data_IF_105471703227
#
_entry.id   IF_105471703227
#
_cell.length_a   1.000
_cell.length_b   1.000
_cell.length_c   1.000
_cell.angle_alpha   90.00
_cell.angle_beta   90.00
_cell.angle_gamma   90.00
#
_symmetry.space_group_name_H-M   'P 1'
#
loop_
_entity.id
_entity.type
_entity.pdbx_description
1 polymer ?
#
# COMPACT_ATOMS: atom_id res chain seq x y z
N UNK A 1 0.97 -67.38 -10.29
CA UNK A 1 1.44 -66.20 -11.91
C UNK A 1 0.56 -65.20 -11.77
N UNK A 2 0.85 -64.03 -11.32
CA UNK A 2 -0.45 -62.89 -11.73
C UNK A 2 -0.14 -61.93 -10.62
N UNK A 3 0.41 -61.20 -10.48
CA UNK A 3 0.30 -59.84 -9.23
C UNK A 3 -0.82 -58.77 -10.16
N UNK A 4 -1.80 -58.35 -8.93
CA UNK A 4 -2.09 -57.08 -9.52
C UNK A 4 -2.06 -55.34 -8.41
N UNK A 5 -1.60 -54.86 -8.70
CA UNK A 5 -0.86 -53.36 -8.11
C UNK A 5 -2.11 -52.95 -7.30
N UNK A 6 -1.31 -52.49 -5.55
CA UNK A 6 -1.57 -51.53 -4.68
C UNK A 6 -0.29 -49.69 -4.12
N UNK A 7 -1.10 -49.30 -5.40
CA UNK A 7 -0.14 -47.82 -5.37
C UNK A 7 -1.16 -46.93 -5.19
N UNK A 8 -1.72 -46.60 -3.64
CA UNK A 8 -2.06 -45.15 -3.54
C UNK A 8 -0.44 -44.46 -2.96
N UNK A 9 -0.43 -43.39 -3.93
CA UNK A 9 0.28 -42.22 -3.55
C UNK A 9 0.08 -41.28 -2.87
N UNK A 10 0.94 -41.32 -1.53
CA UNK A 10 0.11 -40.70 -0.30
C UNK A 10 1.12 -39.67 0.08
N UNK A 11 0.39 -38.53 -0.03
CA UNK A 11 0.43 -37.00 0.48
C UNK A 11 1.81 -36.75 0.65
N UNK A 12 2.84 -36.85 0.56
CA UNK A 12 4.01 -36.69 1.90
C UNK A 12 4.85 -34.97 1.63
N UNK A 13 4.36 -34.72 -0.18
CA UNK A 13 4.91 -32.94 -0.40
C UNK A 13 3.49 -32.04 0.85
N UNK A 14 2.46 -32.13 0.73
CA UNK A 14 1.38 -31.65 1.06
C UNK A 14 1.29 -30.98 2.69
N UNK A 15 1.52 -32.03 3.21
CA UNK A 15 1.78 -31.99 4.61
C UNK A 15 2.98 -31.14 4.97
N UNK A 16 4.58 -31.15 4.49
CA UNK A 16 5.02 -30.36 5.08
C UNK A 16 4.84 -28.84 4.32
N UNK A 17 4.18 -28.77 3.14
CA UNK A 17 4.02 -26.97 2.36
C UNK A 17 2.74 -26.53 4.05
N UNK A 18 1.66 -27.18 4.33
CA UNK A 18 0.93 -26.85 5.24
C UNK A 18 1.78 -26.29 6.41
N UNK A 19 2.45 -27.21 6.61
CA UNK A 19 3.65 -26.76 8.20
C UNK A 19 4.32 -25.88 7.88
N UNK A 20 4.97 -25.45 6.76
CA UNK A 20 6.00 -24.21 6.65
C UNK A 20 4.66 -22.69 6.20
N UNK A 21 2.90 -22.87 5.66
CA UNK A 21 2.69 -21.90 5.29
C UNK A 21 2.20 -21.57 7.15
N UNK A 22 1.66 -22.39 8.20
CA UNK A 22 1.47 -22.26 9.67
C UNK A 22 1.85 -21.59 10.23
N UNK A 23 3.38 -22.03 9.93
CA UNK A 23 4.82 -21.29 10.22
C UNK A 23 5.03 -19.91 10.62
N UNK A 24 5.03 -20.25 8.86
CA UNK A 24 5.05 -18.52 8.63
C UNK A 24 4.19 -17.40 8.66
N UNK A 25 2.57 -17.88 9.36
CA UNK A 25 1.33 -17.23 9.71
C UNK A 25 1.75 -17.01 11.00
N UNK A 26 2.08 -17.54 11.54
CA UNK A 26 2.54 -17.32 13.17
C UNK A 26 3.75 -16.53 13.11
N UNK A 27 4.71 -17.08 12.48
CA UNK A 27 5.71 -15.56 13.04
C UNK A 27 5.24 -14.22 12.31
N UNK A 28 4.12 -14.28 11.05
CA UNK A 28 3.58 -12.95 10.81
C UNK A 28 2.93 -12.38 11.76
N UNK A 29 2.09 -12.76 12.42
CA UNK A 29 1.17 -12.12 13.51
C UNK A 29 2.05 -12.06 14.69
N UNK A 30 3.27 -12.73 15.33
CA UNK A 30 4.07 -12.30 16.10
C UNK A 30 4.85 -10.86 15.28
N UNK A 31 5.41 -10.66 14.54
CA UNK A 31 5.68 -9.60 13.94
C UNK A 31 4.94 -8.44 13.84
N UNK A 32 3.51 -8.48 13.39
CA UNK A 32 2.44 -7.68 13.40
C UNK A 32 2.50 -7.07 14.98
N UNK A 33 2.31 -8.16 15.87
CA UNK A 33 2.20 -7.76 17.24
C UNK A 33 3.22 -7.06 17.90
N UNK A 34 4.63 -7.50 17.63
CA UNK A 34 5.92 -7.05 18.28
C UNK A 34 5.93 -5.48 17.77
N UNK A 35 5.33 -5.03 16.36
CA UNK A 35 5.88 -3.83 15.74
C UNK A 35 4.72 -3.03 16.48
N UNK A 36 3.32 -3.29 16.57
CA UNK A 36 2.23 -2.60 17.54
C UNK A 36 3.11 -1.84 18.82
N UNK A 37 3.66 -2.78 19.50
CA UNK A 37 3.93 -2.99 20.99
C UNK A 37 5.41 -2.16 20.89
N UNK A 38 6.02 -1.93 20.09
CA UNK A 38 7.23 -1.01 19.75
C UNK A 38 7.13 0.18 19.80
N UNK A 39 5.67 0.52 18.92
CA UNK A 39 5.15 2.00 18.37
C UNK A 39 4.57 2.84 19.78
N UNK A 40 4.30 1.87 20.85
CA UNK A 40 3.90 2.72 22.00
C UNK A 40 5.05 3.53 23.15
N UNK A 41 6.30 2.70 22.95
CA UNK A 41 7.45 3.35 24.03
C UNK A 41 8.71 4.27 22.39
N UNK A 42 8.58 5.78 23.01
CA UNK A 42 8.85 6.45 22.00
C UNK A 42 10.63 6.90 21.68
N UNK A 43 10.65 7.54 20.61
CA UNK A 43 12.24 8.12 20.20
C UNK A 43 12.19 9.20 20.00
N UNK A 44 12.65 10.64 20.39
CA UNK A 44 12.95 11.96 19.64
C UNK A 44 14.07 12.15 18.98
N UNK A 45 13.79 10.72 17.95
CA UNK A 45 15.26 11.36 16.66
C UNK A 45 14.29 12.19 16.04
N UNK A 46 15.31 13.00 14.97
CA UNK A 46 14.68 13.49 13.54
C UNK A 46 14.54 12.03 12.64
N UNK A 47 13.70 11.17 12.42
CA UNK A 47 13.21 9.87 12.00
C UNK A 47 13.50 9.71 10.73
N UNK A 48 14.05 8.91 9.79
CA UNK A 48 13.72 8.22 8.54
C UNK A 48 12.01 8.53 8.14
N UNK A 49 11.59 8.75 6.55
CA UNK A 49 9.87 8.40 6.70
C UNK A 49 9.30 7.75 7.12
N UNK A 50 8.93 7.91 8.56
CA UNK A 50 8.20 6.54 8.84
C UNK A 50 7.30 5.59 8.02
N UNK A 51 6.60 4.33 8.17
CA UNK A 51 5.80 3.43 7.81
C UNK A 51 4.63 4.64 7.57
N UNK A 52 4.27 5.83 8.83
CA UNK A 52 2.77 6.36 8.96
C UNK A 52 3.35 7.51 7.65
N UNK A 53 4.59 8.17 7.22
CA UNK A 53 4.85 8.70 6.07
C UNK A 53 4.55 8.41 4.94
N UNK A 54 4.36 6.95 4.45
CA UNK A 54 3.76 6.09 3.08
C UNK A 54 2.58 6.15 3.50
N UNK A 55 1.77 5.90 4.59
CA UNK A 55 0.59 6.14 4.59
C UNK A 55 -0.09 7.23 3.83
N UNK A 56 -1.20 7.30 3.68
CA UNK A 56 -2.34 8.38 3.19
C UNK A 56 -3.11 9.00 4.33
N UNK A 57 -2.61 8.71 5.26
CA UNK A 57 -2.56 9.59 6.72
C UNK A 57 -1.70 10.82 6.62
N UNK A 58 -0.45 10.42 6.47
CA UNK A 58 1.22 11.12 6.41
C UNK A 58 1.13 11.84 5.74
N UNK A 59 0.66 11.46 4.38
CA UNK A 59 0.19 12.03 3.31
C UNK A 59 -0.42 13.45 3.23
N UNK A 60 -1.66 13.52 3.82
CA UNK A 60 -3.24 13.97 3.94
C UNK A 60 -2.39 15.11 5.40
N UNK A 61 -1.65 14.77 6.27
CA UNK A 61 -1.03 15.36 7.26
C UNK A 61 0.04 16.48 7.01
N UNK A 62 0.87 16.19 5.73
CA UNK A 62 1.86 16.60 5.19
C UNK A 62 1.29 17.76 4.21
N UNK A 63 -0.16 17.62 3.40
CA UNK A 63 -0.78 18.37 2.43
C UNK A 63 -1.45 19.68 3.68
N UNK A 64 -2.13 19.01 4.80
CA UNK A 64 -2.69 19.86 5.58
C UNK A 64 -1.81 21.26 6.05
N UNK A 65 -0.72 20.35 6.54
CA UNK A 65 0.66 21.11 7.35
C UNK A 65 0.83 22.56 6.35
N UNK A 66 0.62 22.63 5.00
CA UNK A 66 1.15 23.67 3.84
C UNK A 66 -0.38 24.48 3.52
N UNK A 67 -1.42 24.00 4.28
CA UNK A 67 -2.34 24.87 4.08
C UNK A 67 -2.90 26.21 5.45
N UNK A 68 -3.52 26.93 5.06
CA UNK A 68 -4.26 27.93 5.94
C UNK A 68 -5.18 26.50 6.64
N UNK A 69 -4.65 27.32 8.26
CA UNK A 69 -5.49 26.19 9.35
C UNK A 69 -6.71 25.30 9.19
N UNK A 70 -7.43 26.69 8.92
CA UNK A 70 -9.10 26.27 8.64
C UNK A 70 -8.96 25.16 7.50
N UNK A 71 -8.70 25.19 6.10
CA UNK A 71 -8.64 24.41 5.51
C UNK A 71 -7.77 22.86 5.49
N UNK A 72 -7.08 22.64 6.45
CA UNK A 72 -6.08 22.26 7.04
C UNK A 72 -6.88 21.43 7.68
N UNK A 73 -7.70 21.74 8.57
CA UNK A 73 -8.40 21.32 9.63
C UNK A 73 -9.65 20.99 9.04
N UNK A 74 -10.19 21.39 7.87
CA UNK A 74 -11.46 20.27 7.27
C UNK A 74 -10.85 19.60 6.51
N UNK A 75 -9.65 19.00 6.04
CA UNK A 75 -8.95 18.45 4.92
C UNK A 75 -8.95 17.19 5.99
N UNK A 76 -8.10 17.88 7.04
CA UNK A 76 -8.48 16.50 7.96
C UNK A 76 -9.21 15.85 8.63
N UNK A 77 -10.33 16.61 8.99
CA UNK A 77 -11.66 15.91 9.44
C UNK A 77 -12.05 15.30 8.36
N UNK A 78 -12.59 16.07 7.41
CA UNK A 78 -13.12 14.88 5.74
C UNK A 78 -12.02 13.39 5.50
N UNK A 79 -11.22 13.69 5.62
CA UNK A 79 -10.00 12.04 5.46
C UNK A 79 -10.63 11.55 6.75
N UNK A 80 -10.72 11.80 8.51
CA UNK A 80 -11.15 11.30 9.33
C UNK A 80 -12.81 10.51 8.71
N UNK A 81 -13.19 11.20 8.82
CA UNK A 81 -14.78 10.45 8.27
C UNK A 81 -14.80 9.40 7.33
N UNK A 82 -13.76 9.45 5.97
CA UNK A 82 -13.62 8.84 5.13
C UNK A 82 -12.09 7.66 5.63
N UNK A 83 -11.74 7.50 6.40
CA UNK A 83 -10.53 6.76 6.79
C UNK A 83 -10.79 5.53 6.00
N UNK A 84 -11.63 4.78 6.59
CA UNK A 84 -11.23 3.19 6.33
C UNK A 84 -11.87 2.87 4.76
N UNK A 85 -12.72 3.80 4.13
CA UNK A 85 -12.62 3.35 3.10
C UNK A 85 -11.42 4.14 1.76
N UNK A 86 -10.70 4.80 2.21
CA UNK A 86 -9.90 5.68 1.65
C UNK A 86 -8.19 4.46 1.75
N UNK A 87 -8.03 4.10 3.13
CA UNK A 87 -7.08 3.16 3.63
C UNK A 87 -7.40 1.75 2.86
N UNK A 88 -8.74 1.65 3.41
CA UNK A 88 -9.05 0.51 2.76
C UNK A 88 -8.56 -0.13 1.21
N UNK A 89 -9.23 0.52 0.40
CA UNK A 89 -8.54 1.05 -1.35
C UNK A 89 -7.34 0.73 -1.52
N UNK A 90 -6.49 1.48 -0.56
CA UNK A 90 -4.71 1.33 -0.75
C UNK A 90 -4.13 0.44 -0.25
N UNK A 91 -5.28 -0.34 0.73
CA UNK A 91 -4.78 -1.67 1.19
C UNK A 91 -4.51 -2.64 0.03
N UNK A 92 -6.03 -2.47 -0.84
CA UNK A 92 -6.36 -3.52 -1.43
C UNK A 92 -5.55 -3.27 -2.91
N UNK A 93 -5.45 -2.40 -3.36
CA UNK A 93 -4.34 -1.90 -4.29
C UNK A 93 -2.69 -2.56 -3.84
N UNK A 94 -2.25 -2.30 -2.68
CA UNK A 94 -0.87 -3.28 -2.35
C UNK A 94 -0.71 -4.65 -2.17
N UNK A 95 -2.21 -5.16 -1.80
CA UNK A 95 -2.58 -6.14 -1.83
C UNK A 95 -2.37 -6.73 -3.57
N UNK A 96 -2.81 -6.33 -4.35
CA UNK A 96 -2.68 -6.31 -5.49
C UNK A 96 -1.04 -6.94 -6.02
N UNK A 97 -0.61 -5.33 -5.95
CA UNK A 97 0.88 -5.44 -6.04
C UNK A 97 1.48 -6.44 -5.66
N UNK A 98 1.25 -6.69 -4.39
CA UNK A 98 2.17 -7.73 -3.77
C UNK A 98 1.92 -9.44 -4.28
N UNK A 99 0.36 -9.34 -4.95
CA UNK A 99 -0.06 -10.57 -5.66
C UNK A 99 0.66 -11.00 -7.20
N UNK A 100 1.51 -9.58 -7.85
CA UNK A 100 2.13 -9.38 -8.84
C UNK A 100 3.53 -9.89 -8.81
N UNK A 101 3.84 -9.19 -7.70
CA UNK A 101 5.13 -9.69 -7.29
C UNK A 101 5.61 -11.32 -7.06
N UNK A 102 4.55 -12.01 -6.43
CA UNK A 102 3.89 -13.31 -5.75
C UNK A 102 4.06 -14.22 -7.19
N UNK A 103 2.79 -13.68 -8.30
CA UNK A 103 3.11 -14.25 -9.64
C UNK A 103 4.57 -14.66 -10.48
N UNK A 104 5.51 -13.16 -10.46
CA UNK A 104 6.50 -13.10 -10.99
C UNK A 104 7.88 -14.26 -9.98
N UNK A 105 7.71 -14.69 -8.73
CA UNK A 105 8.73 -15.95 -8.33
C UNK A 105 7.78 -17.03 -7.90
N UNK A 106 6.70 -17.46 -9.09
CA UNK A 106 5.89 -18.31 -8.90
C UNK A 106 7.24 -19.97 -9.68
N UNK A 107 6.79 -21.05 -9.59
CA UNK A 107 7.58 -21.98 -9.98
C UNK A 107 6.33 -23.18 -10.14
N UNK A 108 6.48 -23.90 -11.32
CA UNK A 108 6.94 -23.07 -12.29
C UNK A 108 6.34 -21.67 -12.82
N UNK A 109 7.01 -21.12 -13.66
CA UNK A 109 6.59 -20.14 -14.03
C UNK A 109 4.92 -19.89 -15.12
N UNK A 110 4.21 -18.77 -14.34
CA UNK A 110 2.55 -19.41 -15.25
C UNK A 110 2.64 -17.83 -15.98
N UNK A 111 2.60 -17.47 -17.33
CA UNK A 111 2.44 -16.18 -17.90
C UNK A 111 0.76 -15.74 -17.64
N UNK A 112 -0.02 -16.78 -17.81
CA UNK A 112 -1.54 -16.20 -17.91
C UNK A 112 -1.73 -15.71 -16.69
N UNK A 113 -1.46 -16.49 -15.46
CA UNK A 113 -1.72 -15.87 -14.15
C UNK A 113 -0.84 -14.84 -13.67
N UNK A 114 0.22 -14.38 -14.11
CA UNK A 114 0.83 -12.89 -14.22
C UNK A 114 -0.09 -11.87 -14.84
N UNK A 115 -0.63 -12.53 -15.87
CA UNK A 115 -1.18 -11.09 -16.94
C UNK A 115 -2.51 -10.90 -16.08
N UNK A 116 -3.47 -11.77 -15.31
CA UNK A 116 -4.62 -12.20 -14.29
C UNK A 116 -4.06 -11.33 -13.35
N UNK A 117 -2.97 -11.17 -12.55
CA UNK A 117 -2.85 -10.60 -11.08
C UNK A 117 -2.52 -9.01 -12.10
N UNK A 118 -1.93 -8.85 -12.56
CA UNK A 118 -1.57 -7.51 -13.49
C UNK A 118 -3.18 -6.36 -13.59
N UNK A 119 -3.91 -7.66 -14.51
CA UNK A 119 -5.25 -6.93 -14.89
C UNK A 119 -5.77 -6.49 -13.42
N UNK A 120 -6.03 -7.27 -12.49
CA UNK A 120 -6.12 -6.81 -11.06
C UNK A 120 -5.88 -5.64 -10.24
N UNK A 121 -4.61 -5.79 -10.95
CA UNK A 121 -3.94 -4.57 -10.12
C UNK A 121 -3.91 -3.18 -10.88
N UNK A 122 -3.97 -3.09 -12.35
CA UNK A 122 -4.74 -1.96 -12.65
C UNK A 122 -6.16 -1.57 -12.29
N UNK A 123 -7.11 -2.20 -12.02
CA UNK A 123 -8.66 -2.49 -11.74
C UNK A 123 -8.20 -1.46 -10.04
N UNK A 124 -7.92 -2.49 -9.10
CA UNK A 124 -7.61 -2.09 -8.19
C UNK A 124 -6.79 -0.50 -7.45
N UNK A 125 -6.17 0.11 -9.12
CA UNK A 125 -5.14 1.04 -9.13
C UNK A 125 -6.42 2.24 -9.41
N UNK A 126 -7.20 2.18 -10.54
CA UNK A 126 -8.26 2.71 -10.83
C UNK A 126 -8.90 3.03 -9.95
N UNK A 127 -9.81 2.23 -9.12
CA UNK A 127 -10.63 2.46 -7.65
C UNK A 127 -9.48 3.62 -7.09
N UNK A 128 -8.47 3.21 -6.30
CA UNK A 128 -7.96 4.29 -5.68
C UNK A 128 -7.73 5.20 -6.09
N UNK A 129 -7.33 5.45 -7.31
CA UNK A 129 -7.10 6.62 -7.94
C UNK A 129 -8.45 7.64 -8.21
N UNK A 130 -9.40 6.92 -8.79
CA UNK A 130 -11.01 7.84 -9.01
C UNK A 130 -11.25 7.90 -7.60
N UNK A 131 -11.02 7.52 -6.58
CA UNK A 131 -11.34 7.86 -4.91
C UNK A 131 -10.49 8.99 -4.12
N UNK A 132 -9.38 9.16 -4.58
CA UNK A 132 -8.46 10.20 -3.90
C UNK A 132 -9.17 11.45 -5.13
N UNK A 133 -8.91 11.31 -6.22
CA UNK A 133 -9.11 11.91 -7.42
C UNK A 133 -10.43 13.27 -6.49
N UNK A 134 -11.60 11.98 -6.54
CA UNK A 134 -13.00 12.33 -6.09
C UNK A 134 -12.90 13.39 -5.00
N UNK A 135 -12.00 12.78 -3.63
CA UNK A 135 -11.88 13.49 -2.67
C UNK A 135 -11.03 14.43 -2.70
N UNK A 136 -10.27 14.65 -3.23
CA UNK A 136 -9.76 16.32 -3.30
C UNK A 136 -10.32 16.97 -4.05
N UNK A 137 -10.76 16.79 -5.28
CA UNK A 137 -11.97 17.89 -5.82
C UNK A 137 -13.21 18.14 -4.86
N UNK A 138 -13.66 17.07 -4.50
CA UNK A 138 -14.96 17.67 -3.21
C UNK A 138 -14.15 18.76 -2.45
N UNK A 139 -13.14 18.41 -1.48
CA UNK A 139 -12.50 19.59 -0.32
C UNK A 139 -12.15 20.76 -1.43
N UNK A 140 -11.55 20.97 -2.12
CA UNK A 140 -10.74 21.88 -2.74
C UNK A 140 -11.85 22.88 -3.23
N UNK A 141 -13.26 22.05 -3.83
CA UNK A 141 -14.87 23.21 -3.90
C UNK A 141 -15.34 24.21 -2.74
N UNK A 142 -14.41 23.42 -1.64
CA UNK A 142 -14.89 23.99 -0.44
C UNK A 142 -13.95 24.54 0.35
N UNK A 143 -12.73 24.65 -0.05
CA UNK A 143 -11.79 25.62 0.46
C UNK A 143 -11.75 27.16 0.15
N UNK A 144 -10.86 28.02 0.53
CA UNK A 144 -10.60 29.29 0.32
C UNK A 144 -9.32 29.31 -1.20
N UNK A 145 -9.69 30.37 -1.63
CA UNK A 145 -8.62 30.47 -2.79
C UNK A 145 -7.60 30.12 -2.57
N UNK A 146 -6.52 30.55 -1.27
CA UNK A 146 -5.37 30.74 -1.09
C UNK A 146 -5.23 28.92 -0.78
N UNK A 147 -6.08 28.34 -0.51
CA UNK A 147 -6.04 26.95 0.14
C UNK A 147 -5.70 25.71 -1.69
N UNK A 148 -6.55 26.32 -2.27
CA UNK A 148 -6.46 26.04 -3.58
C UNK A 148 -5.11 26.42 -4.21
N UNK A 149 -4.99 27.44 -4.02
CA UNK A 149 -3.22 28.05 -5.04
C UNK A 149 -2.52 26.86 -4.22
N UNK A 150 -1.97 26.87 -2.59
CA UNK A 150 -1.28 25.87 -1.92
C UNK A 150 -1.15 24.50 -2.51
N UNK A 151 -2.65 24.40 -2.52
CA UNK A 151 -2.74 22.80 -3.31
C UNK A 151 -2.45 22.69 -4.77
N UNK A 152 -1.66 23.52 -5.45
CA UNK A 152 -1.63 23.71 -6.71
C UNK A 152 -0.13 23.80 -7.08
N UNK A 153 0.72 24.63 -6.00
CA UNK A 153 1.76 24.66 -6.01
C UNK A 153 2.77 23.54 -6.02
N UNK A 154 1.89 22.09 -5.17
CA UNK A 154 2.83 21.65 -4.49
C UNK A 154 3.66 21.04 -6.07
N UNK A 155 4.79 20.76 -5.40
CA UNK A 155 5.74 19.68 -6.41
C UNK A 155 5.31 18.48 -6.30
N UNK A 156 4.75 17.97 -7.91
CA UNK A 156 4.62 16.54 -7.99
C UNK A 156 6.03 15.84 -8.40
N UNK A 157 5.71 15.30 -7.59
CA UNK A 157 6.78 14.17 -7.14
C UNK A 157 7.80 13.52 -8.21
N UNK A 158 7.72 14.24 -9.28
CA UNK A 158 8.28 14.16 -10.39
C UNK A 158 9.17 14.75 -11.41
N UNK A 159 9.13 15.80 -10.33
CA UNK A 159 10.37 16.79 -10.97
C UNK A 159 11.75 16.74 -10.25
N UNK A 160 11.79 15.78 -8.99
CA UNK A 160 13.10 15.66 -8.31
C UNK A 160 14.18 14.52 -9.14
N UNK A 161 13.64 14.04 -10.15
CA UNK A 161 14.37 13.01 -10.68
C UNK A 161 14.95 13.50 -12.13
N UNK A 162 14.99 14.75 -12.48
CA UNK A 162 15.42 15.44 -13.46
C UNK A 162 16.50 16.75 -13.06
N UNK A 163 16.46 16.97 -11.63
CA UNK A 163 17.89 17.90 -11.48
C UNK A 163 18.82 17.01 -10.54
N UNK A 164 19.04 15.84 -10.33
CA UNK A 164 20.24 15.41 -10.48
C UNK A 164 21.04 14.93 -11.14
N UNK A 165 20.38 14.80 -12.37
CA UNK A 165 21.13 13.86 -13.35
C UNK A 165 21.53 15.64 -14.30
N UNK A 166 21.99 16.66 -13.97
CA UNK A 166 22.59 17.91 -14.77
C UNK A 166 23.40 18.35 -14.40
N UNK A 167 23.80 18.11 -12.78
CA UNK A 167 25.13 18.85 -12.49
C UNK A 167 26.45 17.58 -12.42
N UNK A 168 26.53 16.36 -12.91
CA UNK A 168 27.44 15.60 -13.80
C UNK A 168 27.53 15.72 -14.96
N UNK A 169 28.33 16.36 -15.48
CA UNK A 169 28.59 17.21 -16.70
C UNK A 169 30.00 18.20 -16.79
#
# INVERSE_FOLDING_TARGET
MTFMGLTLRGSEGSSRWLLLSSLALNLFFIGIGGALLMQSYGSDAPAPPTASDRSVAGRIARIAATLPREDADRLQAAYQARRDEIDGTRAAYRERQDAVRAALRAQPFDVEALKATMTEMRAARQIFDRLIHDFFAQQASEMSPTGRQKLADRPSSRRETETGQQSRN
#
